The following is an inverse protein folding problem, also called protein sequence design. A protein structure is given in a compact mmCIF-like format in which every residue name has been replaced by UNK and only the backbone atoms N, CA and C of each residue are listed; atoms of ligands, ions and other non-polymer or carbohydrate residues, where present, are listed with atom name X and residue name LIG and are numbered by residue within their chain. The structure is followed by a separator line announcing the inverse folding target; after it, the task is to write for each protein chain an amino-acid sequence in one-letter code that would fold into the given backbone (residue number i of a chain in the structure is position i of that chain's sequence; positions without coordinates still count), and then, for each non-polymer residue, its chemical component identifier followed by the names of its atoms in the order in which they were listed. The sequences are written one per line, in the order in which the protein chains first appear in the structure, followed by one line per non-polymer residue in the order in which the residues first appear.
data_IF_059095912853
#
_entry.id   IF_059095912853
#
_cell.length_a   1.000
_cell.length_b   1.000
_cell.length_c   1.000
_cell.angle_alpha   90.00
_cell.angle_beta   90.00
_cell.angle_gamma   90.00
#
_symmetry.space_group_name_H-M   'P 1'
#
loop_
_entity.id
_entity.type
_entity.pdbx_description
1 polymer ?
#
# COMPACT_ATOMS: atom_id res chain seq x y z
N UNK A 1 12.03 24.63 72.82
CA UNK A 1 12.55 26.35 72.13
C UNK A 1 13.13 25.31 70.50
N UNK A 2 12.62 24.97 69.71
CA UNK A 2 11.84 25.57 68.30
C UNK A 2 13.00 26.14 67.44
N UNK A 3 13.17 25.01 66.56
CA UNK A 3 13.77 25.59 65.22
C UNK A 3 13.07 24.56 64.06
N UNK A 4 12.64 24.69 63.67
CA UNK A 4 11.71 24.02 62.63
C UNK A 4 12.53 24.66 61.24
N UNK A 5 13.17 23.95 60.13
CA UNK A 5 13.38 24.46 59.30
C UNK A 5 12.76 23.59 57.96
N UNK A 6 11.71 24.34 57.41
CA UNK A 6 10.97 24.18 55.79
C UNK A 6 11.93 24.15 55.23
N UNK A 7 11.75 23.10 54.57
CA UNK A 7 12.49 23.19 53.17
C UNK A 7 11.11 22.70 52.12
N UNK A 8 11.03 24.05 51.02
CA UNK A 8 9.78 23.74 50.26
C UNK A 8 10.31 23.53 49.02
N UNK A 9 9.76 22.14 48.32
CA UNK A 9 10.05 21.79 47.15
C UNK A 9 9.24 22.28 46.42
N UNK A 10 10.56 22.86 45.13
CA UNK A 10 9.81 23.51 43.89
C UNK A 10 10.14 22.24 43.16
N UNK A 11 9.15 21.44 42.62
CA UNK A 11 9.32 20.67 41.36
C UNK A 11 8.93 21.76 40.28
N UNK A 12 9.63 22.09 39.52
CA UNK A 12 10.07 22.99 38.32
C UNK A 12 9.13 21.84 37.19
N UNK A 13 7.92 21.91 36.58
CA UNK A 13 7.85 20.92 35.33
C UNK A 13 8.40 21.71 34.48
N UNK A 14 9.41 21.71 33.87
CA UNK A 14 10.24 21.68 32.78
C UNK A 14 9.48 21.61 31.67
N UNK A 15 8.12 22.10 31.10
CA UNK A 15 7.73 22.01 29.91
C UNK A 15 9.20 22.07 28.53
N UNK A 16 9.51 20.37 27.84
CA UNK A 16 9.97 21.07 26.88
C UNK A 16 9.48 21.18 26.05
N UNK A 17 10.00 22.33 24.96
CA UNK A 17 9.40 22.70 23.92
C UNK A 17 9.47 21.50 22.94
N UNK A 18 8.47 20.81 22.54
CA UNK A 18 8.69 20.09 21.33
C UNK A 18 9.05 20.79 20.12
N UNK A 19 10.10 20.47 20.02
CA UNK A 19 10.33 20.32 18.73
C UNK A 19 9.38 20.23 17.27
N UNK A 20 9.17 21.20 16.91
CA UNK A 20 7.93 20.43 15.74
C UNK A 20 8.35 19.84 14.89
N UNK A 21 8.24 18.11 14.76
CA UNK A 21 8.97 17.36 14.02
C UNK A 21 8.43 17.60 12.45
N UNK A 22 9.44 17.99 11.77
CA UNK A 22 9.18 17.99 10.14
C UNK A 22 8.52 16.93 9.82
N UNK A 23 7.56 16.69 8.18
CA UNK A 23 7.01 15.77 8.25
C UNK A 23 8.18 14.83 7.79
N UNK A 24 7.48 13.52 8.21
CA UNK A 24 8.75 12.47 7.96
C UNK A 24 8.67 12.05 6.69
N UNK A 25 9.91 11.31 6.30
CA UNK A 25 10.41 11.49 4.55
C UNK A 25 9.94 10.11 4.16
N UNK A 26 9.75 9.59 3.04
CA UNK A 26 9.76 8.29 2.64
C UNK A 26 10.33 6.98 2.87
N UNK A 27 9.69 6.42 3.56
CA UNK A 27 10.24 5.18 4.09
C UNK A 27 10.46 4.11 2.52
N UNK A 28 12.01 4.14 1.93
CA UNK A 28 12.50 3.03 0.86
C UNK A 28 12.18 2.02 1.78
N UNK A 29 11.86 0.71 0.60
CA UNK A 29 12.25 -0.61 0.59
C UNK A 29 13.28 -1.05 1.69
N UNK A 30 13.35 -1.47 2.46
CA UNK A 30 14.58 -2.15 3.16
C UNK A 30 15.29 -3.30 2.46
N UNK A 31 16.28 -2.74 2.10
CA UNK A 31 17.35 -3.91 0.97
C UNK A 31 17.21 -3.54 -0.42
N UNK A 32 16.56 -2.16 -1.08
CA UNK A 32 16.55 -1.55 -1.98
C UNK A 32 18.06 -1.49 -3.05
N UNK A 33 18.45 -2.33 -3.86
CA UNK A 33 19.47 -1.73 -4.34
C UNK A 33 19.48 -0.89 -5.08
N UNK A 34 21.05 -0.05 -4.62
CA UNK A 34 21.33 1.20 -5.35
C UNK A 34 20.95 0.68 -6.62
N UNK A 35 21.46 1.50 -7.65
CA UNK A 35 21.57 1.77 -9.00
C UNK A 35 21.29 2.71 -9.56
N UNK A 36 22.14 3.09 -10.51
CA UNK A 36 22.48 4.36 -11.45
C UNK A 36 22.26 4.07 -13.00
N UNK A 37 21.20 4.95 -13.00
CA UNK A 37 20.76 5.20 -14.47
C UNK A 37 21.92 5.81 -15.38
N UNK A 38 21.31 4.89 -16.45
CA UNK A 38 22.35 5.58 -17.89
C UNK A 38 21.75 6.69 -18.46
N UNK A 39 22.17 7.76 -19.38
CA UNK A 39 21.29 8.62 -20.45
C UNK A 39 21.81 7.94 -21.79
N UNK A 40 22.27 6.69 -22.16
CA UNK A 40 21.54 5.77 -22.86
C UNK A 40 21.30 4.07 -22.67
N UNK A 41 21.31 3.52 -23.61
CA UNK A 41 20.70 2.09 -23.33
C UNK A 41 22.06 0.96 -23.99
N UNK A 42 23.12 1.68 -24.22
CA UNK A 42 24.71 0.43 -23.99
C UNK A 42 25.14 0.15 -22.94
N UNK A 43 24.88 1.37 -21.64
CA UNK A 43 25.48 1.34 -20.17
C UNK A 43 24.22 1.35 -19.52
N UNK A 44 23.05 0.86 -19.88
CA UNK A 44 21.95 0.73 -18.78
C UNK A 44 22.08 -0.38 -17.82
N UNK A 45 21.60 0.38 -16.66
CA UNK A 45 21.96 -0.92 -15.65
C UNK A 45 20.84 -1.65 -15.59
N UNK A 46 20.91 -3.09 -15.31
CA UNK A 46 20.03 -4.22 -15.44
C UNK A 46 18.98 -4.28 -13.98
N UNK A 47 17.40 -4.21 -14.38
CA UNK A 47 16.63 -4.03 -13.41
C UNK A 47 15.89 -5.65 -13.72
N UNK A 48 15.85 -6.41 -12.60
CA UNK A 48 15.37 -8.15 -12.43
C UNK A 48 13.70 -7.57 -11.67
N UNK A 49 12.98 -8.27 -12.31
CA UNK A 49 11.89 -8.52 -11.49
C UNK A 49 11.64 -9.51 -10.29
N UNK A 50 11.02 -8.39 -9.56
CA UNK A 50 11.03 -8.89 -7.94
C UNK A 50 12.14 -8.45 -6.75
N UNK A 51 12.89 -7.82 -7.09
CA UNK A 51 13.76 -6.54 -6.57
C UNK A 51 13.58 -5.22 -6.66
N UNK A 52 13.76 -5.08 -5.69
CA UNK A 52 13.59 -3.30 -5.71
C UNK A 52 14.83 -2.58 -5.61
N UNK A 53 14.90 -1.51 -6.06
CA UNK A 53 16.34 -0.66 -6.27
C UNK A 53 15.82 0.79 -5.77
N UNK A 54 16.87 1.25 -5.66
CA UNK A 54 17.21 2.81 -5.09
C UNK A 54 17.90 3.68 -6.38
N UNK A 55 17.04 4.44 -6.61
CA UNK A 55 18.40 5.04 -7.82
C UNK A 55 17.83 6.64 -7.56
N UNK A 56 18.71 7.48 -8.41
CA UNK A 56 18.66 9.23 -8.27
C UNK A 56 18.24 10.08 -9.75
N UNK A 57 17.23 10.91 -9.52
CA UNK A 57 16.82 11.20 -10.69
C UNK A 57 17.49 12.75 -10.76
N UNK A 58 18.34 13.42 -11.51
CA UNK A 58 18.98 14.57 -11.60
C UNK A 58 17.68 15.68 -11.80
N UNK A 59 17.76 16.70 -12.18
CA UNK A 59 17.24 17.84 -12.76
C UNK A 59 17.03 17.59 -14.47
N UNK A 60 15.91 18.06 -15.46
CA UNK A 60 15.63 17.78 -16.19
C UNK A 60 16.42 16.11 -16.80
N UNK A 61 16.38 15.48 -15.88
CA UNK A 61 17.13 14.04 -15.75
C UNK A 61 15.97 13.40 -16.77
N UNK A 62 16.97 12.58 -17.78
CA UNK A 62 16.45 11.48 -18.23
C UNK A 62 17.38 9.81 -18.01
N UNK A 63 17.07 9.04 -17.64
CA UNK A 63 17.76 7.73 -17.45
C UNK A 63 16.89 6.64 -17.44
N UNK A 64 17.88 5.70 -17.93
CA UNK A 64 17.92 4.81 -19.29
C UNK A 64 18.07 3.57 -17.89
N UNK A 65 17.29 2.73 -18.11
CA UNK A 65 17.11 0.91 -17.08
C UNK A 65 16.84 -0.04 -18.17
N UNK A 66 17.97 -1.04 -18.14
CA UNK A 66 17.48 -2.82 -18.68
C UNK A 66 16.57 -3.73 -18.03
N UNK A 67 15.10 -3.67 -18.82
CA UNK A 67 14.71 -4.89 -18.16
C UNK A 67 15.00 -5.92 -18.91
N UNK A 68 15.32 -6.81 -17.64
CA UNK A 68 15.24 -8.63 -18.83
C UNK A 68 14.21 -9.50 -18.79
N UNK A 69 14.07 -9.82 -19.92
CA UNK A 69 12.72 -10.64 -19.64
C UNK A 69 13.78 -12.04 -19.85
N UNK A 70 13.58 -13.26 -19.74
CA UNK A 70 14.39 -14.41 -19.78
C UNK A 70 13.35 -15.37 -20.77
N UNK A 71 13.36 -16.18 -21.53
CA UNK A 71 12.94 -17.24 -22.06
C UNK A 71 11.63 -17.27 -21.56
N UNK A 72 11.52 -18.42 -20.43
CA UNK A 72 11.24 -18.57 -19.51
C UNK A 72 9.71 -17.30 -19.12
N UNK A 73 10.01 -16.30 -19.13
CA UNK A 73 9.31 -15.29 -19.05
C UNK A 73 8.65 -14.52 -20.22
N UNK A 74 8.88 -14.75 -21.43
CA UNK A 74 8.73 -14.35 -22.77
C UNK A 74 6.72 -14.29 -23.13
N UNK A 75 6.15 -14.96 -22.24
CA UNK A 75 5.05 -14.88 -22.01
C UNK A 75 4.42 -13.84 -20.72
N UNK A 76 5.64 -13.75 -20.33
CA UNK A 76 4.39 -12.70 -18.76
C UNK A 76 4.41 -11.57 -19.39
N UNK A 77 3.27 -10.54 -18.29
CA UNK A 77 3.54 -9.28 -18.30
C UNK A 77 4.63 -8.82 -17.09
N UNK A 78 4.94 -7.58 -18.02
CA UNK A 78 6.16 -6.82 -16.78
C UNK A 78 5.64 -5.85 -16.48
N UNK A 79 5.94 -5.27 -15.47
CA UNK A 79 5.20 -4.16 -15.04
C UNK A 79 6.26 -3.48 -13.70
N UNK A 80 6.78 -1.94 -14.46
CA UNK A 80 7.43 -1.49 -13.92
C UNK A 80 7.38 0.04 -13.36
N UNK A 81 6.85 -0.30 -11.66
CA UNK A 81 6.38 0.86 -11.13
C UNK A 81 7.81 1.55 -10.13
N UNK A 82 7.51 2.87 -10.89
CA UNK A 82 9.34 3.77 -10.36
C UNK A 82 7.84 5.16 -9.72
N UNK A 83 8.59 4.95 -8.68
CA UNK A 83 8.61 6.26 -7.27
C UNK A 83 9.18 7.03 -7.57
N UNK A 84 9.20 8.29 -7.81
CA UNK A 84 10.16 9.62 -7.53
C UNK A 84 9.56 10.27 -6.03
N UNK A 85 10.47 10.06 -5.55
CA UNK A 85 10.70 11.15 -4.02
C UNK A 85 11.20 12.33 -4.20
N UNK A 86 10.76 13.69 -4.04
CA UNK A 86 11.22 14.78 -4.28
C UNK A 86 11.92 14.95 -2.59
N UNK A 87 12.93 15.69 -2.30
CA UNK A 87 13.19 15.99 -1.05
C UNK A 87 11.85 17.43 -0.49
N UNK A 88 11.61 17.09 1.01
CA UNK A 88 10.57 17.78 1.79
C UNK A 88 10.32 18.86 1.54
N UNK A 89 11.38 19.80 0.92
CA UNK A 89 11.49 21.23 0.79
C UNK A 89 11.66 21.96 -0.87
N UNK A 90 11.41 20.40 -1.44
CA UNK A 90 11.38 21.18 -3.00
C UNK A 90 10.30 21.67 -3.46
N UNK A 91 10.62 22.77 -4.38
CA UNK A 91 9.86 23.73 -4.58
C UNK A 91 9.36 22.45 -6.27
N UNK A 92 7.59 22.41 -6.42
CA UNK A 92 6.52 21.59 -7.17
C UNK A 92 6.14 22.44 -7.77
N UNK A 93 5.56 21.93 -9.15
CA UNK A 93 4.62 22.68 -9.89
C UNK A 93 3.18 21.72 -10.22
N UNK A 94 2.59 22.38 -10.69
CA UNK A 94 1.41 21.22 -10.77
C UNK A 94 1.65 20.00 -11.60
N UNK A 95 2.60 20.41 -12.78
CA UNK A 95 2.64 19.97 -14.05
C UNK A 95 4.09 19.26 -13.71
N UNK A 96 4.87 19.10 -12.73
CA UNK A 96 6.37 18.85 -12.39
C UNK A 96 5.62 17.38 -11.96
N UNK A 97 6.80 16.58 -12.35
CA UNK A 97 6.77 14.75 -11.55
C UNK A 97 7.70 13.59 -12.52
N UNK A 98 7.24 13.28 -13.00
CA UNK A 98 7.81 11.89 -14.21
C UNK A 98 7.18 11.02 -14.94
N UNK A 99 7.85 10.93 -16.16
CA UNK A 99 7.65 9.99 -17.19
C UNK A 99 8.14 8.84 -17.33
N UNK A 100 7.62 7.34 -17.34
CA UNK A 100 7.82 6.13 -17.74
C UNK A 100 7.73 5.73 -18.55
N UNK A 101 8.77 5.20 -19.33
CA UNK A 101 8.42 4.38 -21.11
C UNK A 101 8.95 3.27 -21.45
N UNK A 102 8.17 2.08 -21.16
CA UNK A 102 8.74 0.33 -21.32
C UNK A 102 8.87 0.79 -23.39
N UNK A 103 10.44 0.54 -23.59
CA UNK A 103 10.74 0.60 -25.01
C UNK A 103 11.32 -0.94 -25.57
N UNK A 104 11.00 -1.27 -26.57
CA UNK A 104 11.87 -2.32 -27.28
C UNK A 104 13.22 -2.43 -27.49
N UNK A 105 13.87 -2.93 -28.33
CA UNK A 105 15.38 -3.22 -28.53
C UNK A 105 15.68 -2.09 -29.57
N UNK A 106 14.64 -1.67 -30.59
CA UNK A 106 14.39 -0.85 -31.42
C UNK A 106 13.78 0.93 -31.10
N UNK A 107 13.65 0.60 -29.89
CA UNK A 107 12.96 1.71 -29.42
C UNK A 107 11.83 2.49 -29.68
N UNK A 108 11.21 1.48 -30.28
CA UNK A 108 9.43 1.16 -29.63
C UNK A 108 8.56 1.41 -28.54
N UNK A 109 8.00 2.47 -28.10
CA UNK A 109 7.12 2.83 -27.06
C UNK A 109 6.31 1.52 -26.73
N UNK A 110 6.44 0.26 -26.09
CA UNK A 110 5.32 -0.65 -25.41
C UNK A 110 4.41 0.02 -24.85
N UNK A 111 5.08 1.01 -23.95
CA UNK A 111 3.99 1.74 -22.72
C UNK A 111 4.44 2.78 -22.32
N UNK A 112 3.98 4.28 -22.19
CA UNK A 112 3.89 4.95 -21.36
C UNK A 112 3.12 5.83 -20.44
N UNK A 113 3.68 6.05 -19.15
CA UNK A 113 2.59 6.47 -18.36
C UNK A 113 3.37 8.27 -17.68
N UNK A 114 2.39 8.69 -16.51
CA UNK A 114 3.16 9.93 -16.27
C UNK A 114 2.20 10.21 -15.12
N UNK A 115 3.00 10.53 -13.87
CA UNK A 115 2.42 11.00 -12.99
C UNK A 115 3.12 12.19 -12.30
N UNK A 116 1.83 13.44 -11.65
CA UNK A 116 2.25 14.75 -11.91
C UNK A 116 2.00 15.17 -10.52
N UNK A 117 2.31 15.87 -9.61
CA UNK A 117 1.99 16.59 -8.24
C UNK A 117 0.30 16.93 -8.57
N UNK A 118 -0.02 17.55 -9.40
CA UNK A 118 -1.23 18.52 -9.86
C UNK A 118 -1.77 19.50 -8.53
N UNK A 119 -2.62 19.61 -8.12
CA UNK A 119 -3.10 20.89 -7.24
C UNK A 119 -2.66 21.34 -6.04
N UNK A 120 -2.24 19.40 -5.39
CA UNK A 120 -1.54 20.65 -4.28
C UNK A 120 -0.31 21.13 -3.98
N UNK A 121 0.51 20.94 -5.27
CA UNK A 121 1.21 22.02 -5.18
C UNK A 121 2.53 21.68 -3.88
N UNK A 122 2.64 20.49 -3.76
CA UNK A 122 3.31 19.84 -2.44
C UNK A 122 4.19 18.97 -2.66
N UNK A 123 5.87 19.06 -2.58
CA UNK A 123 6.34 17.95 -2.41
C UNK A 123 5.96 16.65 -2.18
N UNK A 124 6.00 15.46 -2.70
CA UNK A 124 5.29 14.16 -2.20
C UNK A 124 5.57 13.21 -3.49
N UNK A 125 5.67 11.98 -2.80
CA UNK A 125 5.90 10.12 -3.62
C UNK A 125 5.42 10.11 -4.99
N UNK A 126 5.56 10.19 -5.88
CA UNK A 126 4.69 10.77 -7.15
C UNK A 126 4.91 9.04 -7.84
N UNK A 127 4.08 8.46 -8.26
CA UNK A 127 4.46 6.84 -9.04
C UNK A 127 4.06 7.01 -10.79
N UNK A 128 4.63 6.22 -11.34
CA UNK A 128 4.45 6.31 -13.11
C UNK A 128 4.77 4.43 -13.01
N UNK A 129 3.69 4.11 -13.88
CA UNK A 129 3.83 2.65 -13.98
C UNK A 129 4.14 2.36 -15.41
N UNK A 130 5.25 2.16 -16.02
CA UNK A 130 5.77 1.05 -17.37
C UNK A 130 5.65 0.17 -17.09
N UNK A 131 5.05 -0.70 -18.16
CA UNK A 131 4.06 -1.74 -18.86
C UNK A 131 4.79 -2.61 -20.58
N UNK A 132 5.26 -3.71 -19.77
CA UNK A 132 5.23 -4.41 -20.84
C UNK A 132 4.42 -5.52 -21.30
N UNK A 133 3.27 -5.45 -21.96
CA UNK A 133 1.82 -6.57 -21.92
C UNK A 133 2.14 -7.43 -22.89
N UNK A 134 2.12 -8.87 -22.25
CA UNK A 134 2.11 -10.28 -23.00
C UNK A 134 1.01 -9.91 -24.20
N UNK A 135 1.04 -10.85 -25.22
CA UNK A 135 -0.49 -11.04 -26.05
C UNK A 135 -0.71 -9.92 -26.68
N UNK A 136 0.06 -8.86 -26.78
CA UNK A 136 -0.18 -7.87 -27.66
C UNK A 136 0.33 -7.78 -29.05
N UNK A 137 0.25 -7.15 -29.99
CA UNK A 137 0.66 -6.97 -31.50
C UNK A 137 2.31 -6.66 -31.16
N UNK A 138 2.44 -5.27 -30.61
CA UNK A 138 4.08 -5.17 -29.77
C UNK A 138 4.20 -5.49 -28.80
N UNK A 139 5.62 -5.30 -29.29
CA UNK A 139 6.21 -5.66 -27.98
C UNK A 139 6.70 -7.15 -27.08
N UNK A 140 6.66 -8.38 -28.24
CA UNK A 140 6.39 -9.41 -27.83
C UNK A 140 7.78 -10.12 -27.57
N UNK A 141 8.00 -11.79 -26.70
CA UNK A 141 8.76 -12.40 -26.76
C UNK A 141 9.67 -11.79 -25.29
N UNK A 142 10.99 -12.91 -25.07
CA UNK A 142 11.96 -12.28 -24.36
C UNK A 142 13.06 -11.18 -24.72
N UNK A 143 14.05 -10.86 -24.03
CA UNK A 143 15.04 -10.20 -24.31
C UNK A 143 14.91 -8.84 -23.35
N UNK A 144 15.66 -7.78 -24.05
CA UNK A 144 15.84 -6.74 -23.04
C UNK A 144 15.23 -5.70 -23.69
N UNK A 145 14.14 -4.57 -22.55
CA UNK A 145 13.91 -3.55 -23.02
C UNK A 145 13.71 -2.92 -22.15
N UNK A 146 14.10 -1.39 -22.91
CA UNK A 146 14.68 -0.39 -21.96
C UNK A 146 13.33 0.59 -21.21
N UNK A 147 13.81 0.65 -19.95
CA UNK A 147 13.05 1.61 -18.98
C UNK A 147 13.23 2.49 -19.16
N UNK A 148 12.78 3.85 -20.03
CA UNK A 148 13.15 5.11 -19.54
C UNK A 148 12.79 5.70 -18.24
N UNK A 149 13.19 6.56 -17.77
CA UNK A 149 12.58 7.51 -16.76
C UNK A 149 12.98 9.14 -16.92
N UNK A 150 12.11 9.82 -17.13
CA UNK A 150 12.05 11.45 -17.53
C UNK A 150 11.45 12.26 -16.07
N UNK A 151 12.61 13.03 -15.56
CA UNK A 151 11.83 14.34 -14.86
C UNK A 151 11.07 14.96 -16.14
N UNK A 152 10.04 15.27 -15.47
CA UNK A 152 8.88 16.44 -16.30
C UNK A 152 9.17 17.78 -14.69
N UNK A 153 10.12 18.49 -15.37
CA UNK A 153 9.86 19.78 -14.95
C UNK A 153 10.16 20.83 -15.62
N UNK A 154 9.03 22.03 -15.71
CA UNK A 154 9.52 23.07 -16.45
C UNK A 154 10.06 24.32 -15.43
N UNK A 155 11.28 24.13 -15.96
CA UNK A 155 12.71 24.87 -16.14
C UNK A 155 12.23 26.50 -15.29
N UNK A 156 12.63 26.31 -13.89
CA UNK A 156 12.63 27.70 -13.53
C UNK A 156 13.65 27.27 -12.81
N UNK A 157 14.99 28.06 -13.37
CA UNK A 157 16.20 28.38 -13.36
C UNK A 157 16.06 29.44 -12.52
N UNK A 158 16.09 28.90 -10.49
CA UNK A 158 16.06 30.21 -9.48
C UNK A 158 17.25 29.32 -8.34
N UNK A 159 18.06 29.72 -8.26
CA UNK A 159 19.30 29.38 -7.38
C UNK A 159 18.46 28.98 -6.08
N UNK A 160 18.75 28.19 -5.52
CA UNK A 160 18.16 27.40 -4.18
C UNK A 160 18.63 25.50 -3.93
N UNK A 161 19.55 24.52 -4.09
CA UNK A 161 19.59 23.53 -4.26
C UNK A 161 18.75 23.08 -4.85
N UNK A 162 18.95 22.93 -6.09
CA UNK A 162 18.20 21.95 -7.52
C UNK A 162 18.51 20.52 -6.39
N UNK A 163 17.82 19.61 -5.82
CA UNK A 163 17.64 18.74 -5.28
C UNK A 163 17.71 17.64 -6.72
N UNK A 164 17.88 16.52 -6.53
CA UNK A 164 18.00 15.27 -7.21
C UNK A 164 16.83 14.77 -6.59
N UNK A 165 16.07 13.95 -7.01
CA UNK A 165 14.85 13.28 -6.61
C UNK A 165 15.36 11.90 -6.54
N UNK A 166 15.09 10.77 -5.49
CA UNK A 166 15.23 9.52 -5.23
C UNK A 166 14.34 8.64 -5.96
N UNK A 167 14.50 7.82 -6.25
CA UNK A 167 13.42 6.76 -7.32
C UNK A 167 13.70 5.24 -6.25
N UNK A 168 12.45 5.31 -6.46
CA UNK A 168 12.43 3.43 -5.94
C UNK A 168 11.43 2.99 -6.67
N UNK A 169 12.39 1.88 -7.29
CA UNK A 169 11.62 1.04 -8.88
C UNK A 169 11.38 -0.72 -8.49
N UNK A 170 10.27 -1.22 -8.88
CA UNK A 170 10.43 -2.25 -7.98
C UNK A 170 9.74 -3.49 -9.14
N UNK A 171 10.63 -3.44 -10.38
CA UNK A 171 9.64 -4.72 -11.16
C UNK A 171 8.87 -5.85 -10.80
N UNK A 172 7.58 -5.63 -11.53
CA UNK A 172 6.95 -7.16 -10.93
C UNK A 172 6.37 -7.90 -12.53
N UNK A 173 6.46 -9.33 -12.37
CA UNK A 173 6.38 -10.16 -13.56
C UNK A 173 4.69 -10.84 -13.13
N UNK A 174 3.82 -10.24 -14.15
CA UNK A 174 2.55 -11.47 -13.98
C UNK A 174 2.81 -12.62 -14.74
N UNK A 175 2.60 -13.60 -14.58
CA UNK A 175 2.64 -14.66 -15.54
C UNK A 175 1.23 -14.65 -16.35
N UNK A 176 1.18 -15.70 -17.48
CA UNK A 176 0.14 -15.98 -18.28
C UNK A 176 -0.85 -16.64 -17.66
N UNK A 177 -2.16 -17.35 -18.27
CA UNK A 177 -3.19 -18.02 -17.76
C UNK A 177 -2.84 -19.32 -18.23
N UNK A 178 -2.97 -20.44 -17.39
CA UNK A 178 -3.11 -21.74 -17.89
C UNK A 178 -4.08 -22.67 -18.44
N UNK A 179 -4.80 -21.92 -18.50
CA UNK A 179 -6.45 -21.78 -19.51
C UNK A 179 -6.75 -20.52 -20.34
N UNK A 180 -7.29 -20.29 -21.71
CA UNK A 180 -7.78 -18.92 -21.67
C UNK A 180 -8.56 -18.53 -20.41
N UNK A 181 -8.24 -17.51 -21.01
CA UNK A 181 -9.37 -16.35 -19.39
C UNK A 181 -10.43 -15.43 -20.82
N UNK A 182 -11.26 -14.85 -20.02
CA UNK A 182 -12.06 -14.19 -20.31
C UNK A 182 -11.11 -13.23 -21.69
N UNK A 183 -11.98 -12.54 -22.50
CA UNK A 183 -11.41 -12.02 -23.32
C UNK A 183 -11.91 -10.26 -23.86
N UNK A 184 -12.98 -10.54 -23.10
CA UNK A 184 -14.10 -8.94 -23.32
C UNK A 184 -13.91 -8.38 -21.64
N UNK A 185 -14.74 -7.13 -21.69
CA UNK A 185 -14.14 -6.55 -20.92
C UNK A 185 -15.49 -7.05 -19.48
N UNK A 186 -15.34 -6.25 -18.50
CA UNK A 186 -16.19 -6.31 -17.34
C UNK A 186 -17.85 -6.50 -17.80
N UNK A 187 -19.00 -7.28 -17.67
CA UNK A 187 -20.29 -6.45 -17.07
C UNK A 187 -20.77 -4.70 -16.71
N UNK A 188 -21.52 -4.72 -16.32
CA UNK A 188 -22.02 -3.35 -15.80
C UNK A 188 -22.06 -3.82 -14.26
N UNK A 189 -21.69 -2.88 -13.53
CA UNK A 189 -21.45 -3.17 -11.93
C UNK A 189 -22.86 -1.95 -11.26
N UNK A 190 -22.71 -2.44 -10.17
CA UNK A 190 -23.54 -1.45 -9.66
C UNK A 190 -22.69 -0.22 -8.72
N UNK A 191 -22.40 1.06 -9.50
CA UNK A 191 -21.94 2.10 -8.99
C UNK A 191 -22.69 3.02 -8.29
N UNK A 192 -23.54 2.86 -7.80
CA UNK A 192 -24.06 3.55 -7.13
C UNK A 192 -23.50 3.83 -5.59
N UNK A 193 -22.92 4.89 -5.23
CA UNK A 193 -22.44 5.80 -3.60
C UNK A 193 -23.46 5.18 -2.53
N UNK A 194 -23.03 4.06 -1.91
CA UNK A 194 -23.39 3.56 -0.96
C UNK A 194 -23.59 4.83 0.47
N UNK A 195 -24.34 4.53 1.36
CA UNK A 195 -24.18 5.31 2.93
C UNK A 195 -22.44 5.54 3.25
N UNK A 196 -22.02 6.37 3.79
CA UNK A 196 -20.49 6.24 4.23
C UNK A 196 -21.10 5.25 5.51
N UNK A 197 -19.99 4.62 6.14
CA UNK A 197 -20.03 3.90 7.13
C UNK A 197 -20.09 4.71 8.14
N UNK A 198 -21.10 4.54 8.91
CA UNK A 198 -21.30 5.03 10.31
C UNK A 198 -20.46 4.15 11.28
N UNK A 199 -19.72 4.92 12.52
CA UNK A 199 -19.01 3.98 14.02
C UNK A 199 -18.26 5.10 14.41
N UNK A 200 -17.92 5.23 15.28
CA UNK A 200 -16.71 5.78 15.95
C UNK A 200 -15.26 5.48 15.59
N UNK A 201 -14.83 6.73 15.08
CA UNK A 201 -13.22 6.09 14.39
C UNK A 201 -12.33 5.29 15.49
N UNK A 202 -11.49 4.80 14.87
CA UNK A 202 -10.63 4.26 16.14
C UNK A 202 -8.85 4.48 15.38
N UNK A 203 -8.16 4.76 16.27
CA UNK A 203 -6.71 5.12 15.24
C UNK A 203 -5.88 4.57 14.69
N UNK A 204 -4.99 5.02 13.82
CA UNK A 204 -4.26 3.79 13.30
C UNK A 204 -3.36 5.03 12.62
N UNK A 205 -2.15 4.86 13.04
CA UNK A 205 -0.91 6.14 11.71
C UNK A 205 -0.64 5.41 10.97
N UNK A 206 -0.75 5.55 9.82
CA UNK A 206 -0.64 5.15 8.61
C UNK A 206 1.14 4.88 8.64
N UNK A 207 1.88 4.15 7.41
CA UNK A 207 3.32 3.55 7.10
C UNK A 207 3.71 5.21 6.54
N UNK A 208 5.22 5.32 6.02
CA UNK A 208 5.78 5.86 5.07
C UNK A 208 6.09 5.62 3.91
N UNK A 209 6.18 4.51 3.46
CA UNK A 209 5.98 4.17 1.93
C UNK A 209 5.28 2.99 1.74
N UNK A 210 5.70 2.26 0.10
CA UNK A 210 4.77 1.03 -0.33
C UNK A 210 4.90 0.19 0.64
N UNK A 211 6.26 -0.03 0.64
CA UNK A 211 6.87 -1.18 1.83
C UNK A 211 6.36 -1.17 3.00
N UNK A 212 6.42 0.11 3.90
CA UNK A 212 5.81 0.39 5.16
C UNK A 212 4.38 0.51 5.45
N UNK A 213 3.81 -0.02 4.54
CA UNK A 213 2.87 0.63 4.36
C UNK A 213 1.47 -0.03 5.48
N UNK A 214 0.50 0.10 5.95
CA UNK A 214 0.04 -0.15 7.20
C UNK A 214 -1.24 -0.75 7.17
N UNK A 215 -1.41 -2.47 7.49
CA UNK A 215 -2.74 -3.03 7.17
C UNK A 215 -3.93 -2.31 7.60
N UNK A 216 -4.89 -2.21 6.87
CA UNK A 216 -5.89 -1.57 6.99
C UNK A 216 -7.49 -2.59 6.53
N UNK A 217 -8.19 -2.34 7.71
CA UNK A 217 -8.85 -2.93 6.80
C UNK A 217 -10.71 -2.14 7.17
N UNK A 218 -11.63 -2.93 6.61
CA UNK A 218 -13.30 -2.15 6.47
C UNK A 218 -13.07 -1.21 8.49
N UNK A 219 -13.70 -0.24 8.12
CA UNK A 219 -13.92 0.31 9.21
C UNK A 219 -14.22 2.34 9.32
N UNK A 220 -14.13 3.22 10.09
CA UNK A 220 -13.62 4.10 10.26
C UNK A 220 -12.71 4.38 11.41
N UNK A 221 -11.61 4.96 10.82
CA UNK A 221 -10.48 4.99 11.02
C UNK A 221 -9.95 6.82 11.58
N UNK A 222 -9.04 7.04 12.28
CA UNK A 222 -9.10 8.41 12.34
C UNK A 222 -6.98 8.17 12.56
N UNK A 223 -6.22 9.16 11.75
CA UNK A 223 -5.12 9.59 11.77
C UNK A 223 -5.00 10.90 12.27
N UNK A 224 -3.63 11.32 12.16
CA UNK A 224 -3.22 12.80 12.73
C UNK A 224 -2.34 13.16 11.29
N UNK A 225 -2.25 14.21 10.66
CA UNK A 225 -1.40 14.46 9.34
C UNK A 225 -0.68 15.84 10.13
N UNK A 226 0.58 16.44 9.91
CA UNK A 226 1.67 17.34 9.36
C UNK A 226 1.43 18.00 8.14
N UNK A 227 1.34 19.07 7.83
CA UNK A 227 1.48 19.31 6.11
C UNK A 227 3.21 18.92 5.91
N UNK A 228 2.97 18.67 4.69
CA UNK A 228 3.85 17.81 3.88
C UNK A 228 3.86 16.54 4.06
N UNK A 229 3.02 15.55 4.96
CA UNK A 229 3.15 14.70 5.19
C UNK A 229 2.00 13.45 4.48
N UNK A 230 3.00 12.45 4.21
CA UNK A 230 1.91 11.27 3.13
C UNK A 230 2.17 10.03 3.94
N UNK A 231 0.99 9.27 4.28
CA UNK A 231 1.11 8.26 5.05
C UNK A 231 0.48 7.04 4.14
N UNK A 232 0.73 5.92 4.33
CA UNK A 232 0.38 4.96 3.40
C UNK A 232 -0.30 3.69 3.59
N UNK A 233 -1.33 3.21 3.90
CA UNK A 233 -2.17 2.07 4.11
C UNK A 233 -2.03 0.94 3.26
N UNK A 234 -2.31 -0.30 3.43
CA UNK A 234 -2.92 -1.40 2.69
C UNK A 234 -4.25 -1.80 3.17
N UNK A 235 -4.91 -1.89 1.54
CA UNK A 235 -6.46 -2.65 1.63
C UNK A 235 -6.47 -4.15 1.12
N UNK A 236 -6.31 -5.28 1.52
CA UNK A 236 -6.56 -6.21 1.16
C UNK A 236 -7.34 -6.52 0.69
N UNK A 237 -7.73 -6.60 -1.25
CA UNK A 237 -8.61 -7.55 -1.82
C UNK A 237 -8.16 -8.78 -2.23
N UNK A 238 -9.05 -9.60 -2.33
CA UNK A 238 -9.19 -10.76 -3.05
C UNK A 238 -10.11 -10.42 -4.64
N UNK A 239 -10.54 -11.28 -4.88
CA UNK A 239 -10.87 -11.64 -6.66
C UNK A 239 -12.64 -11.53 -6.20
N UNK A 240 -13.32 -10.75 -6.75
CA UNK A 240 -14.63 -10.50 -6.67
C UNK A 240 -15.00 -9.44 -5.57
N UNK A 241 -13.92 -8.58 -4.50
CA UNK A 241 -13.83 -8.09 -3.25
C UNK A 241 -14.02 -6.56 -4.41
N UNK A 242 -14.31 -5.37 -3.85
CA UNK A 242 -14.36 -4.45 -4.28
C UNK A 242 -14.52 -3.03 -2.62
N UNK A 243 -13.14 -2.20 -3.47
CA UNK A 243 -13.10 -1.07 -2.09
C UNK A 243 -13.94 0.11 -2.43
N UNK A 244 -14.44 0.74 -1.25
CA UNK A 244 -14.48 2.21 -1.63
C UNK A 244 -14.13 2.97 -0.08
N UNK A 245 -13.16 4.22 -0.81
CA UNK A 245 -12.64 4.80 0.29
C UNK A 245 -12.93 6.71 0.35
N UNK A 246 -13.30 7.06 1.31
CA UNK A 246 -13.82 8.40 1.58
C UNK A 246 -12.38 8.83 3.14
N UNK A 247 -12.07 9.94 2.68
CA UNK A 247 -10.96 10.90 3.53
C UNK A 247 -11.49 12.11 4.36
N UNK A 248 -11.79 12.51 5.17
CA UNK A 248 -12.35 13.63 6.07
C UNK A 248 -11.71 14.57 6.47
N UNK A 249 -11.03 15.64 6.36
CA UNK A 249 -10.15 16.46 7.05
C UNK A 249 -10.95 17.01 7.96
N UNK A 250 -10.74 17.34 9.31
CA UNK A 250 -11.42 18.25 10.36
C UNK A 250 -11.01 19.67 9.92
N UNK A 251 -11.97 20.39 10.77
CA UNK A 251 -11.78 21.66 10.90
C UNK A 251 -10.50 22.47 11.54
N UNK A 252 -10.32 23.48 10.97
CA UNK A 252 -9.01 24.38 11.81
C UNK A 252 -9.39 25.91 11.77
N UNK A 253 -8.73 26.55 12.94
CA UNK A 253 -9.05 27.46 12.90
C UNK A 253 -8.40 28.84 11.62
N UNK A 254 -8.77 29.93 11.53
CA UNK A 254 -8.65 30.48 10.66
C UNK A 254 -9.24 30.74 9.15
N UNK A 255 -9.07 31.22 8.10
CA UNK A 255 -9.31 31.88 7.15
C UNK A 255 -8.63 31.62 5.38
N UNK A 256 -8.83 31.68 4.55
CA UNK A 256 -8.36 31.11 3.40
C UNK A 256 -8.92 29.90 2.80
N UNK A 257 -8.19 29.95 1.37
CA UNK A 257 -8.03 28.47 0.24
C UNK A 257 -7.13 27.65 -0.30
N UNK A 258 -7.15 26.58 0.25
CA UNK A 258 -5.98 25.72 -0.03
C UNK A 258 -6.33 24.82 -0.92
N UNK A 259 -6.19 24.98 -2.00
CA UNK A 259 -6.25 23.69 -3.57
C UNK A 259 -5.56 22.26 -3.22
N UNK A 260 -6.10 21.13 -3.01
CA UNK A 260 -5.89 20.19 -3.07
C UNK A 260 -4.96 20.19 -1.76
N UNK A 261 -5.10 20.20 -0.39
CA UNK A 261 -5.23 20.44 0.66
C UNK A 261 -4.94 18.86 1.43
N UNK A 262 -5.80 18.05 0.65
CA UNK A 262 -5.96 16.69 1.25
C UNK A 262 -6.05 15.58 -0.17
N UNK A 263 -4.99 15.06 -0.15
CA UNK A 263 -4.98 14.21 -1.68
C UNK A 263 -5.76 12.65 -0.87
N UNK A 264 -6.47 12.02 -1.82
CA UNK A 264 -6.59 10.70 -1.30
C UNK A 264 -6.00 9.76 -2.76
N UNK A 265 -5.08 8.47 -2.59
CA UNK A 265 -5.27 8.04 -3.77
C UNK A 265 -5.10 6.51 -4.03
N UNK A 266 -5.06 5.57 -4.55
CA UNK A 266 -5.51 3.79 -4.38
C UNK A 266 -5.03 3.70 -5.96
N UNK A 267 -3.88 3.13 -5.31
CA UNK A 267 -2.89 2.39 -6.15
C UNK A 267 -3.20 0.51 -6.22
N UNK A 268 -3.04 -0.19 -7.19
CA UNK A 268 -2.93 -1.51 -7.50
C UNK A 268 -1.72 -2.01 -6.80
N UNK A 269 -1.83 -3.45 -6.65
CA UNK A 269 -0.39 -4.24 -6.32
C UNK A 269 0.95 -3.62 -6.60
N UNK A 270 0.65 -3.56 -8.27
CA UNK A 270 1.83 -3.24 -8.89
C UNK A 270 2.51 -1.62 -8.57
N UNK A 271 1.27 -0.73 -8.07
CA UNK A 271 1.86 0.32 -7.66
C UNK A 271 0.58 1.46 -9.10
N UNK A 272 0.07 0.90 -10.04
CA UNK A 272 -0.53 1.63 -10.97
C UNK A 272 -1.57 2.33 -10.62
N UNK A 273 -2.18 3.62 -10.61
CA UNK A 273 -2.66 4.61 -10.23
C UNK A 273 -3.98 3.89 -10.45
N UNK A 274 -4.71 3.76 -9.42
CA UNK A 274 -6.36 3.49 -9.62
C UNK A 274 -7.18 4.72 -9.77
N UNK A 275 -7.59 5.26 -8.86
CA UNK A 275 -7.82 6.73 -8.71
C UNK A 275 -7.50 7.65 -7.71
N UNK A 276 -7.78 8.48 -8.14
CA UNK A 276 -7.48 9.99 -6.72
C UNK A 276 -8.31 11.06 -6.95
N UNK A 277 -8.33 11.71 -5.60
CA UNK A 277 -9.03 12.59 -5.74
C UNK A 277 -8.16 13.78 -4.37
N UNK A 278 -9.10 14.76 -4.57
CA UNK A 278 -8.40 15.92 -4.20
C UNK A 278 -8.88 16.84 -3.28
N UNK A 279 -9.25 17.55 -2.55
CA UNK A 279 -9.80 18.42 -1.55
C UNK A 279 -9.18 19.92 -1.55
N UNK A 280 -10.12 20.37 -1.59
CA UNK A 280 -10.07 21.99 -1.62
C UNK A 280 -10.58 22.42 -0.46
N UNK A 281 -9.77 23.14 -0.09
CA UNK A 281 -10.41 23.30 1.84
C UNK A 281 -10.48 24.73 1.99
N UNK A 282 -10.99 25.55 3.25
CA UNK A 282 -11.11 26.43 3.47
C UNK A 282 -11.02 26.74 5.17
N UNK A 283 -10.80 25.47 5.78
CA UNK A 283 -10.85 25.61 7.06
C UNK A 283 -12.49 24.71 7.65
N UNK A 284 -13.13 24.48 6.83
CA UNK A 284 -14.30 23.81 7.48
C UNK A 284 -14.13 22.57 6.89
N UNK A 285 -14.62 21.49 7.66
CA UNK A 285 -14.29 19.86 7.48
C UNK A 285 -14.74 19.72 6.45
N UNK A 286 -14.92 18.81 5.73
CA UNK A 286 -14.84 18.45 4.56
C UNK A 286 -14.66 17.12 4.08
N UNK A 287 -14.90 16.17 3.73
CA UNK A 287 -15.14 14.82 3.04
C UNK A 287 -14.31 14.94 1.49
N UNK A 288 -13.36 14.08 0.95
CA UNK A 288 -13.37 13.73 -0.40
C UNK A 288 -13.22 12.58 -0.44
N UNK A 289 -13.79 11.84 -1.40
CA UNK A 289 -14.14 10.18 -1.53
C UNK A 289 -13.52 10.14 -3.40
N UNK A 290 -13.16 8.75 -3.43
CA UNK A 290 -12.22 8.06 -4.16
C UNK A 290 -13.69 7.69 -5.27
N UNK A 291 -13.75 7.56 -6.86
CA UNK A 291 -14.75 6.87 -7.62
C UNK A 291 -15.16 5.59 -6.60
N UNK A 292 -16.68 5.55 -7.40
CA UNK A 292 -17.31 4.20 -7.26
C UNK A 292 -16.94 3.12 -8.05
N UNK A 293 -15.78 2.50 -7.64
CA UNK A 293 -14.38 1.65 -8.33
C UNK A 293 -15.60 0.15 -8.32
N UNK A 294 -15.02 -0.62 -9.66
CA UNK A 294 -15.78 -2.19 -9.76
C UNK A 294 -15.16 -2.98 -9.00
N UNK A 295 -15.82 -3.86 -8.78
CA UNK A 295 -14.93 -5.40 -7.94
C UNK A 295 -13.66 -5.90 -8.86
N UNK A 296 -12.40 -6.18 -7.77
CA UNK A 296 -11.48 -6.93 -8.73
C UNK A 296 -11.84 -8.27 -9.46
N UNK A 297 -11.49 -7.78 -10.74
CA UNK A 297 -11.82 -8.65 -11.68
C UNK A 297 -10.40 -9.04 -12.60
N UNK A 298 -10.18 -10.20 -13.24
CA UNK A 298 -8.98 -10.28 -14.13
C UNK A 298 -9.24 -9.42 -15.62
N UNK A 299 -11.08 -10.04 -15.87
CA UNK A 299 -11.30 -9.43 -16.89
C UNK A 299 -11.94 -7.74 -17.42
N UNK A 300 -11.39 -7.16 -15.96
CA UNK A 300 -10.95 -5.32 -16.05
C UNK A 300 -9.53 -5.13 -17.21
N UNK A 301 -9.06 -6.01 -17.28
CA UNK A 301 -7.73 -5.56 -18.27
C UNK A 301 -8.32 -5.27 -19.40
N UNK A 302 -9.79 -5.76 -20.04
CA UNK A 302 -10.09 -5.26 -21.54
C UNK A 302 -11.29 -4.35 -21.42
N UNK A 303 -10.69 -3.93 -19.88
CA UNK A 303 -12.01 -2.30 -20.29
C UNK A 303 -11.20 -0.83 -20.96
N UNK A 304 -11.84 -0.22 -21.33
CA UNK A 304 -11.47 0.96 -21.65
C UNK A 304 -10.78 2.18 -20.51
N UNK A 305 -12.09 2.18 -19.72
CA UNK A 305 -11.19 3.08 -18.42
C UNK A 305 -10.46 2.88 -17.74
N UNK A 306 -9.52 3.71 -17.34
CA UNK A 306 -7.85 3.27 -16.83
C UNK A 306 -8.44 2.41 -15.33
N UNK A 307 -9.44 3.30 -14.78
CA UNK A 307 -9.73 3.02 -13.15
C UNK A 307 -10.14 1.88 -13.40
N UNK A 308 -11.54 1.24 -13.84
CA UNK A 308 -11.39 -0.05 -14.11
C UNK A 308 -10.20 -1.21 -14.20
N UNK A 309 -9.78 -0.83 -15.60
CA UNK A 309 -8.47 -1.69 -16.03
C UNK A 309 -7.36 -1.20 -14.55
N UNK A 310 -7.18 -0.22 -14.03
CA UNK A 310 -6.22 -0.78 -12.45
C UNK A 310 -7.19 -1.61 -11.71
N UNK A 311 -8.24 -2.32 -11.64
CA UNK A 311 -8.60 -3.17 -10.67
C UNK A 311 -8.68 -4.80 -11.12
N UNK A 312 -7.96 -5.22 -11.85
CA UNK A 312 -7.28 -6.37 -12.87
C UNK A 312 -6.42 -7.14 -12.03
N UNK A 313 -6.00 -6.82 -10.76
CA UNK A 313 -5.40 -7.90 -9.79
C UNK A 313 -6.02 -7.92 -8.13
N UNK A 314 -6.05 -9.40 -7.67
CA UNK A 314 -5.75 -9.51 -6.22
C UNK A 314 -4.79 -9.22 -5.50
N UNK A 315 -5.02 -8.55 -4.15
CA UNK A 315 -3.63 -8.65 -3.64
C UNK A 315 -3.60 -7.41 -2.83
N UNK A 316 -2.61 -6.40 -2.14
CA UNK A 316 -2.65 -5.45 -1.59
C UNK A 316 -3.25 -4.38 -2.48
N UNK A 317 -4.40 -3.35 -2.31
CA UNK A 317 -4.13 -2.14 -2.68
C UNK A 317 -3.63 -0.90 -1.67
N UNK A 318 -3.00 -0.08 -2.05
CA UNK A 318 -2.15 1.10 -1.66
C UNK A 318 -3.13 2.19 -1.59
N UNK A 319 -3.86 2.31 -0.42
CA UNK A 319 -4.40 3.79 0.08
C UNK A 319 -3.48 5.17 0.46
N UNK A 320 -3.37 6.30 -0.27
CA UNK A 320 -2.40 7.29 0.42
C UNK A 320 -3.10 8.79 0.53
N UNK A 321 -2.78 8.70 1.57
CA UNK A 321 -2.88 10.24 1.98
C UNK A 321 -2.17 10.79 2.10
N UNK A 322 -2.52 12.06 1.55
CA UNK A 322 -1.13 13.36 1.62
C UNK A 322 -1.94 14.61 1.99
N UNK A 323 -0.86 15.49 2.90
CA UNK A 323 -1.54 16.92 3.61
C UNK A 323 -0.98 17.78 2.67
N UNK A 324 -0.74 18.66 2.05
CA UNK A 324 -0.01 19.69 1.61
C UNK A 324 0.45 20.46 1.99
N UNK A 325 1.50 20.79 2.00
CA UNK A 325 2.79 21.27 2.71
C UNK A 325 1.96 23.12 2.96
N UNK A 326 1.00 23.13 1.71
CA UNK A 326 0.59 24.83 1.90
C UNK A 326 -0.43 25.27 3.18
N UNK A 327 -0.75 23.77 3.36
CA UNK A 327 -2.24 24.17 4.80
C UNK A 327 -0.99 24.47 5.98
N UNK A 328 0.16 24.67 5.81
CA UNK A 328 1.37 24.91 6.95
C UNK A 328 0.85 26.47 6.75
N UNK A 329 0.89 27.37 5.99
CA UNK A 329 0.74 28.82 5.88
C UNK A 329 -0.40 29.41 5.60
N UNK A 330 -1.19 28.56 5.57
CA UNK A 330 -2.49 29.49 5.52
C UNK A 330 -3.11 29.11 6.80
N UNK A 331 -3.51 28.05 7.32
CA UNK A 331 -4.03 27.40 8.82
C UNK A 331 -3.24 26.96 9.92
N UNK A 332 -2.52 27.19 9.59
CA UNK A 332 -0.76 26.73 10.90
C UNK A 332 -0.52 25.28 10.28
N UNK A 333 0.17 25.38 11.46
CA UNK A 333 1.14 23.97 11.28
C UNK A 333 0.49 22.40 11.34
N UNK A 334 -0.70 22.67 12.48
CA UNK A 334 -1.61 21.30 12.80
C UNK A 334 -1.03 21.10 14.20
N UNK A 335 -1.14 19.64 14.40
CA UNK A 335 -1.37 18.63 13.64
C UNK A 335 -3.41 18.96 13.28
N UNK A 336 -3.17 17.90 12.15
CA UNK A 336 -4.93 17.75 11.23
C UNK A 336 -5.33 16.18 11.66
N UNK A 337 -6.56 16.71 12.13
CA UNK A 337 -6.78 15.15 12.02
C UNK A 337 -8.21 15.16 10.85
N UNK A 338 -8.14 13.74 10.13
CA UNK A 338 -7.75 12.59 8.97
C UNK A 338 -9.01 11.69 9.39
N UNK A 339 -10.24 11.42 9.30
CA UNK A 339 -11.11 10.52 9.42
C UNK A 339 -11.30 9.56 7.85
N UNK A 340 -10.52 8.32 8.00
CA UNK A 340 -10.33 7.80 6.57
C UNK A 340 -11.58 6.69 7.11
N UNK A 341 -12.68 6.45 6.40
CA UNK A 341 -13.64 5.27 6.08
C UNK A 341 -13.31 4.31 4.71
N UNK A 342 -13.37 3.35 4.97
CA UNK A 342 -13.03 1.95 4.56
C UNK A 342 -13.83 1.04 4.28
N UNK A 343 -14.89 0.74 3.16
CA UNK A 343 -15.60 -0.07 2.62
C UNK A 343 -14.84 -1.24 1.93
N UNK A 344 -15.42 -2.64 2.23
CA UNK A 344 -14.80 -3.89 1.62
C UNK A 344 -15.60 -4.37 1.28
N UNK A 345 -16.27 -4.63 0.49
CA UNK A 345 -17.56 -5.47 -0.19
C UNK A 345 -17.56 -6.61 -1.51
N UNK A 346 -18.30 -6.69 -1.56
CA UNK A 346 -18.47 -8.05 -3.01
C UNK A 346 -18.11 -9.19 -2.60
N UNK A 347 -18.29 -10.05 -2.95
CA UNK A 347 -18.36 -11.78 -2.34
C UNK A 347 -16.56 -12.46 -2.90
N UNK A 348 -15.62 -12.64 -2.18
CA UNK A 348 -14.69 -13.48 -2.34
C UNK A 348 -15.03 -14.69 -3.37
N UNK A 349 -13.90 -14.63 -4.73
CA UNK A 349 -13.92 -15.92 -5.50
C UNK A 349 -12.60 -16.85 -5.48
N UNK A 350 -12.53 -17.29 -6.52
CA UNK A 350 -11.22 -18.02 -6.88
C UNK A 350 -10.91 -16.99 -8.25
N UNK A 351 -9.62 -16.87 -8.26
CA UNK A 351 -8.57 -16.34 -9.25
C UNK A 351 -8.83 -16.72 -10.18
N UNK A 352 -7.95 -16.22 -11.07
CA UNK A 352 -7.86 -16.95 -12.87
C UNK A 352 -6.29 -17.83 -12.86
N UNK A 353 -6.61 -18.70 -12.94
CA UNK A 353 -5.20 -20.03 -13.00
C UNK A 353 -4.39 -19.60 -13.73
N UNK A 354 -3.18 -19.14 -12.86
CA UNK A 354 -2.02 -18.84 -13.46
C UNK A 354 -1.31 -20.14 -14.16
N UNK A 355 -0.55 -19.62 -15.27
CA UNK A 355 0.36 -21.03 -15.23
C UNK A 355 1.70 -21.22 -14.70
N UNK A 356 1.92 -20.17 -14.09
CA UNK A 356 3.80 -20.02 -13.25
C UNK A 356 3.18 -18.99 -12.09
N UNK A 357 4.38 -18.96 -11.30
CA UNK A 357 4.26 -18.05 -10.29
C UNK A 357 4.71 -16.45 -10.40
N UNK A 358 3.70 -15.37 -9.86
CA UNK A 358 4.45 -13.86 -10.17
C UNK A 358 5.21 -13.59 -9.73
N UNK A 359 5.92 -12.51 -9.37
CA UNK A 359 7.45 -12.28 -9.42
C UNK A 359 7.22 -10.68 -8.89
N UNK A 360 6.88 -10.43 -7.71
CA UNK A 360 8.16 -11.12 -6.12
C UNK A 360 6.72 -12.37 -5.72
N UNK A 361 6.78 -13.32 -5.39
CA UNK A 361 5.93 -14.23 -4.92
C UNK A 361 4.87 -13.69 -4.19
N UNK A 362 3.59 -13.85 -4.03
CA UNK A 362 2.68 -13.30 -3.10
C UNK A 362 2.14 -11.93 -3.70
N UNK A 363 2.50 -11.41 -4.83
CA UNK A 363 1.99 -9.98 -4.88
C UNK A 363 0.45 -10.02 -5.26
N UNK A 364 -0.15 -10.76 -6.18
CA UNK A 364 -1.28 -11.01 -6.59
C UNK A 364 -2.42 -12.10 -5.86
N UNK A 365 -2.28 -11.64 -4.38
CA UNK A 365 -2.87 -12.73 -3.55
C UNK A 365 -3.17 -11.63 -2.19
N UNK A 366 -4.26 -11.57 -1.84
CA UNK A 366 -4.32 -10.56 -0.56
C UNK A 366 -3.29 -11.09 0.78
N UNK A 367 -3.24 -10.53 1.34
CA UNK A 367 -2.37 -10.83 2.52
C UNK A 367 -3.23 -10.42 3.52
N UNK A 368 -3.84 -11.79 4.15
CA UNK A 368 -4.75 -12.05 5.19
C UNK A 368 -4.18 -11.42 6.81
N UNK A 369 -3.00 -11.15 6.64
CA UNK A 369 -1.93 -11.39 7.78
C UNK A 369 -1.92 -10.02 7.82
N UNK A 370 -2.91 -9.51 9.12
CA UNK A 370 -3.28 -7.82 9.42
C UNK A 370 -4.09 -7.19 9.36
N UNK A 371 -5.28 -7.94 8.53
CA UNK A 371 -6.37 -7.05 8.66
C UNK A 371 -6.77 -7.36 10.54
N UNK A 372 -6.50 -5.88 11.24
CA UNK A 372 -7.14 -5.69 12.23
C UNK A 372 -8.63 -6.38 12.89
N UNK A 373 -8.71 -7.63 13.40
CA UNK A 373 -9.57 -8.23 13.57
C UNK A 373 -10.17 -7.59 14.94
N UNK A 374 -11.20 -7.26 14.11
CA UNK A 374 -12.57 -6.00 15.44
C UNK A 374 -12.83 -7.53 16.24
N UNK A 375 -12.45 -7.06 17.60
CA UNK A 375 -13.77 -7.73 18.78
C UNK A 375 -15.06 -7.52 18.80
N UNK A 376 -15.64 -8.19 18.83
CA UNK A 376 -17.32 -7.88 18.35
C UNK A 376 -17.82 -6.83 19.40
N UNK A 377 -18.84 -6.65 19.39
CA UNK A 377 -19.33 -5.29 20.31
C UNK A 377 -19.90 -6.14 21.48
N UNK A 378 -19.92 -6.36 22.78
CA UNK A 378 -20.93 -6.15 23.82
C UNK A 378 -20.65 -4.77 24.94
N UNK A 379 -22.10 -4.49 25.17
CA UNK A 379 -23.27 -4.59 25.62
C UNK A 379 -24.84 -4.01 25.12
N UNK A 380 -25.54 -4.30 24.58
CA UNK A 380 -26.60 -3.91 24.83
C UNK A 380 -27.70 -4.24 26.06
N UNK A 381 -27.71 -4.29 27.18
CA UNK A 381 -28.24 -4.50 28.23
C UNK A 381 -30.08 -4.37 28.25
N UNK A 382 -30.74 -5.33 27.87
CA UNK A 382 -31.73 -5.57 28.48
C UNK A 382 -32.57 -7.00 28.41
N UNK A 383 -32.48 -7.99 29.33
CA UNK A 383 -33.11 -8.60 29.92
C UNK A 383 -34.53 -9.12 28.80
N UNK A 384 -33.69 -10.33 28.96
CA UNK A 384 -35.86 -11.43 28.28
C UNK A 384 -35.32 -12.69 28.26
N UNK A 385 -35.47 -13.07 29.07
CA UNK A 385 -36.31 -15.03 29.03
C UNK A 385 -34.91 -16.24 28.24
N UNK A 386 -34.92 -17.03 28.63
CA UNK A 386 -34.20 -18.43 28.31
C UNK A 386 -34.61 -19.11 27.23
N UNK A 387 -33.97 -20.46 27.25
CA UNK A 387 -34.01 -21.31 26.35
C UNK A 387 -33.05 -20.71 24.62
N UNK A 388 -32.26 -20.40 24.42
CA UNK A 388 -31.63 -20.34 23.48
C UNK A 388 -29.82 -20.42 23.89
N UNK A 389 -29.70 -21.11 24.60
CA UNK A 389 -28.41 -21.60 24.92
C UNK A 389 -28.29 -23.21 25.37
N UNK A 390 -28.57 -24.12 24.14
CA UNK A 390 -28.48 -25.61 24.33
C UNK A 390 -27.94 -26.00 22.64
N UNK A 391 -27.69 -24.79 21.46
CA UNK A 391 -27.58 -25.27 20.61
C UNK A 391 -26.13 -25.20 19.75
N UNK A 392 -24.75 -24.53 20.36
CA UNK A 392 -23.99 -24.61 20.19
C UNK A 392 -22.88 -25.55 20.81
N UNK A 393 -23.34 -26.79 21.49
CA UNK A 393 -22.59 -27.90 21.34
C UNK A 393 -22.34 -29.03 20.54
N UNK A 394 -22.53 -29.00 19.35
CA UNK A 394 -22.39 -29.99 18.41
C UNK A 394 -21.02 -29.61 17.50
N UNK A 395 -20.35 -29.40 17.74
CA UNK A 395 -18.64 -29.04 17.01
C UNK A 395 -17.24 -28.98 17.60
N UNK A 396 -17.30 -29.75 18.86
CA UNK A 396 -15.98 -29.48 19.70
C UNK A 396 -15.43 -30.55 20.05
N UNK A 397 -15.57 -31.85 19.97
CA UNK A 397 -15.25 -32.97 20.73
C UNK A 397 -14.76 -33.85 20.03
N UNK A 398 -13.93 -33.55 19.31
CA UNK A 398 -12.60 -34.32 18.36
C UNK A 398 -11.35 -34.29 18.92
N UNK A 399 -10.80 -33.14 19.45
CA UNK A 399 -9.16 -32.94 19.25
C UNK A 399 -8.80 -33.26 21.14
N UNK A 400 -10.04 -33.58 21.97
CA UNK A 400 -9.10 -34.08 23.41
C UNK A 400 -9.49 -35.51 23.19
N UNK A 401 -10.41 -36.23 23.30
CA UNK A 401 -9.86 -37.48 22.89
C UNK A 401 -8.55 -38.53 22.13
N UNK A 402 -8.28 -37.66 21.12
CA UNK A 402 -6.59 -37.70 20.33
C UNK A 402 -5.56 -37.64 21.21
N UNK A 403 -5.42 -36.58 22.41
CA UNK A 403 -4.50 -36.32 22.23
C UNK A 403 -4.12 -37.36 24.27
N UNK A 404 -5.81 -37.81 25.01
CA UNK A 404 -5.32 -39.02 26.06
C UNK A 404 -4.81 -39.93 25.20
N UNK A 405 -5.16 -40.81 24.16
CA UNK A 405 -4.90 -41.73 23.67
C UNK A 405 -3.14 -41.94 23.25
N UNK A 406 -2.53 -40.53 22.95
CA UNK A 406 -1.68 -40.56 22.76
C UNK A 406 -0.67 -40.73 23.94
N UNK A 407 -1.21 -40.11 25.16
CA UNK A 407 -0.71 -39.90 26.23
C UNK A 407 -0.59 -41.37 26.77
N UNK A 408 -1.60 -42.17 26.31
CA UNK A 408 -1.80 -43.43 27.34
C UNK A 408 -0.87 -44.51 26.32
N UNK A 409 -0.97 -44.32 25.29
CA UNK A 409 0.38 -45.07 24.31
C UNK A 409 1.42 -44.73 25.39
N UNK A 410 1.90 -43.67 25.27
CA UNK A 410 3.63 -43.45 25.81
C UNK A 410 3.36 -43.50 27.09
N UNK A 411 2.63 -43.26 27.97
CA UNK A 411 3.03 -44.01 29.58
C UNK A 411 3.00 -45.82 29.45
N UNK A 412 2.44 -46.57 28.38
CA UNK A 412 2.29 -47.97 28.38
C UNK A 412 4.06 -48.06 27.76
N UNK A 413 4.59 -47.77 27.01
CA UNK A 413 5.12 -47.50 26.46
C UNK A 413 7.06 -47.62 27.55
N UNK A 414 6.54 -47.15 28.01
CA UNK A 414 7.57 -45.94 28.85
C UNK A 414 7.59 -47.40 30.12
N UNK A 415 6.52 -47.69 30.42
CA UNK A 415 6.50 -48.70 31.65
C UNK A 415 7.18 -50.69 31.32
N UNK A 416 6.88 -50.41 29.66
CA UNK A 416 7.30 -51.78 29.17
C UNK A 416 9.11 -51.72 28.96
N UNK A 417 9.61 -50.56 28.54
CA UNK A 417 11.06 -50.76 28.50
C UNK A 417 11.76 -50.64 30.28
N UNK A 418 11.04 -50.51 31.51
CA UNK A 418 11.15 -50.46 32.83
C UNK A 418 11.42 -51.98 33.53
N UNK A 419 10.29 -52.70 32.48
CA UNK A 419 10.40 -54.39 32.86
C UNK A 419 11.71 -55.10 32.43
N UNK A 420 11.73 -54.67 31.42
CA UNK A 420 13.48 -55.25 30.30
C UNK A 420 14.44 -54.96 30.99
N UNK A 421 14.74 -53.92 32.04
CA UNK A 421 15.99 -53.72 32.88
C UNK A 421 15.95 -54.30 34.05
N UNK A 422 15.27 -54.60 34.74
CA UNK A 422 14.67 -55.55 35.94
C UNK A 422 14.98 -57.02 35.69
N UNK A 423 15.48 -57.73 34.83
CA UNK A 423 16.01 -58.79 34.57
C UNK A 423 17.20 -59.62 34.29
N UNK A 424 18.12 -58.13 34.29
CA UNK A 424 19.55 -59.07 33.90
C UNK A 424 20.32 -57.30 35.68
N UNK A 425 20.25 -58.35 36.68
CA UNK A 425 21.60 -58.41 37.05
C UNK A 425 21.35 -59.60 38.07
N UNK A 426 23.27 -60.17 38.23
CA UNK A 426 23.65 -61.39 38.41
C UNK A 426 23.59 -61.73 39.83
N UNK A 427 23.49 -63.13 40.85
CA UNK A 427 23.91 -63.02 42.37
C UNK A 427 25.19 -63.34 42.11
N UNK A 428 26.05 -62.80 43.19
CA UNK A 428 26.69 -63.17 44.21
C UNK A 428 26.30 -64.12 45.38
#
# INVERSE_FOLDING_TARGET
MTAAILALGLCGTGAFPAAAAGAPGYAFSPGARTVEGATGTADAPRLDAGRVYRGSLPEHGRLTYDLHLAEADADATAYVPVTAVPPPDATVTATDGIRVSVRDAHGTACSYATARFGAALSPRPVTALGKREAGKALCQGAGTYSVLVERLDTGSVGTGSAGRWDLEIAPVLEPRLSAPGPSEAPGSWDSATPEPLAGAPRDLTGGAGFTAARPLGQGVWRTTLVPGQTQFYKVPLDWGRRVRATAELGGAQGHGYVGGALDLALYNPVRGLADDASLGYTGVRRPVSLVPLPPVEYANRYAAPAAVTALRFAGDYCLVLHLSDRLGGTFGRGPYDVTLRVRVDGRAHAGPGYAGRPVPDGVFTATEEGAVVAPVPVAGGSRGDGTALRLVAAGGFGLGTASLLVLGGWTVAARRAQSRFRAQKPTA
#
